data_IF_597004437992
#
_entry.id   IF_597004437992
#
_cell.length_a   1.000
_cell.length_b   1.000
_cell.length_c   1.000
_cell.angle_alpha   90.00
_cell.angle_beta   90.00
_cell.angle_gamma   90.00
#
_symmetry.space_group_name_H-M   'P 1'
#
loop_
_entity.id
_entity.type
_entity.pdbx_description
1 polymer ?
#
# COMPACT_ATOMS: atom_id res chain seq x y z
N UNK A 1 12.39 -85.59 -7.60
CA UNK A 1 11.80 -85.40 -6.60
C UNK A 1 11.01 -84.13 -6.56
N UNK A 2 9.79 -84.50 -6.22
CA UNK A 2 9.05 -83.59 -5.73
C UNK A 2 9.10 -82.73 -4.19
N UNK A 3 9.70 -81.57 -4.67
CA UNK A 3 9.57 -80.96 -2.93
C UNK A 3 8.02 -80.26 -3.17
N UNK A 4 7.91 -80.64 -1.97
CA UNK A 4 6.44 -80.04 -1.51
C UNK A 4 6.81 -78.58 -0.76
N UNK A 5 6.03 -77.60 -1.13
CA UNK A 5 5.82 -76.51 -0.20
C UNK A 5 5.71 -76.31 0.79
N UNK A 6 6.35 -75.96 1.88
CA UNK A 6 5.98 -75.65 3.19
C UNK A 6 4.10 -74.98 3.24
N UNK A 7 4.02 -75.53 4.62
CA UNK A 7 2.08 -75.11 4.80
C UNK A 7 2.38 -73.17 4.47
N UNK A 8 0.99 -73.08 4.20
CA UNK A 8 1.17 -71.31 3.71
C UNK A 8 0.96 -70.64 4.97
N UNK A 9 0.65 -70.94 6.24
CA UNK A 9 1.06 -70.49 7.19
C UNK A 9 2.57 -70.24 7.35
N UNK A 10 3.18 -71.25 7.29
CA UNK A 10 4.80 -71.09 7.34
C UNK A 10 5.67 -69.98 6.50
N UNK A 11 5.00 -70.13 5.35
CA UNK A 11 5.61 -69.47 4.63
C UNK A 11 5.20 -67.70 4.85
N UNK A 12 3.91 -67.15 4.94
CA UNK A 12 3.33 -66.24 5.37
C UNK A 12 4.11 -65.22 6.88
N UNK A 13 4.43 -66.41 7.55
CA UNK A 13 5.05 -65.99 8.77
C UNK A 13 6.63 -65.81 8.47
N UNK A 14 7.32 -66.70 7.67
CA UNK A 14 8.50 -66.21 6.62
C UNK A 14 8.81 -65.14 5.83
N UNK A 15 7.52 -64.77 5.43
CA UNK A 15 7.53 -62.94 4.37
C UNK A 15 7.30 -62.33 5.39
N UNK A 16 6.51 -62.50 6.42
CA UNK A 16 6.57 -61.36 8.14
C UNK A 16 7.90 -60.84 8.55
N UNK A 17 8.52 -62.31 8.45
CA UNK A 17 10.30 -61.97 9.27
C UNK A 17 11.02 -61.55 8.87
N UNK A 18 11.17 -62.08 7.51
CA UNK A 18 12.08 -61.65 6.51
C UNK A 18 11.71 -60.43 5.80
N UNK A 19 10.51 -59.85 6.59
CA UNK A 19 10.52 -58.61 5.83
C UNK A 19 9.95 -58.05 4.21
N UNK A 20 9.32 -57.07 4.31
CA UNK A 20 9.25 -57.42 2.54
C UNK A 20 10.66 -56.49 2.08
N UNK A 21 11.29 -56.62 1.24
CA UNK A 21 12.45 -56.87 0.57
C UNK A 21 12.47 -56.24 -0.34
N UNK A 22 11.72 -54.57 -0.17
CA UNK A 22 11.47 -53.76 -0.70
C UNK A 22 12.19 -52.93 -0.98
N UNK A 23 13.19 -52.64 -2.16
CA UNK A 23 14.02 -51.68 -2.49
C UNK A 23 13.90 -50.19 -1.25
N UNK A 24 15.00 -49.37 -0.51
CA UNK A 24 14.85 -48.65 -0.18
C UNK A 24 14.21 -47.23 -1.10
N UNK A 25 12.77 -46.86 -0.34
CA UNK A 25 12.53 -45.91 -1.08
C UNK A 25 12.78 -44.68 -0.91
N UNK A 26 13.56 -44.76 -2.20
CA UNK A 26 14.95 -43.81 -2.53
C UNK A 26 14.45 -42.35 -2.93
N UNK A 27 12.65 -42.23 -2.79
CA UNK A 27 11.62 -40.83 -2.52
C UNK A 27 10.98 -40.54 -1.63
N UNK A 28 11.63 -41.03 -0.61
CA UNK A 28 11.08 -40.45 1.11
C UNK A 28 12.51 -39.46 1.48
N UNK A 29 12.36 -38.88 1.31
CA UNK A 29 13.89 -37.35 1.52
C UNK A 29 13.25 -37.54 3.16
N UNK A 30 13.65 -38.43 4.30
CA UNK A 30 13.83 -37.87 5.65
C UNK A 30 13.84 -36.16 6.28
N UNK A 31 12.02 -35.99 6.45
CA UNK A 31 12.19 -34.63 6.78
C UNK A 31 12.69 -33.92 8.06
N UNK A 32 13.39 -35.51 9.00
CA UNK A 32 13.92 -34.99 10.00
C UNK A 32 15.26 -34.60 10.04
N UNK A 33 15.84 -35.03 8.99
CA UNK A 33 17.84 -34.59 8.58
C UNK A 33 18.03 -33.49 7.68
N UNK A 34 16.66 -33.06 7.35
CA UNK A 34 16.60 -32.16 6.49
C UNK A 34 17.21 -30.63 7.51
N UNK A 35 17.70 -29.58 6.93
CA UNK A 35 17.65 -28.25 7.87
C UNK A 35 16.67 -27.27 7.44
N UNK A 36 16.71 -26.74 8.59
CA UNK A 36 15.20 -25.82 8.42
C UNK A 36 15.05 -24.78 7.26
N UNK A 37 16.03 -24.29 6.42
CA UNK A 37 15.95 -23.49 5.52
C UNK A 37 15.32 -24.66 4.00
N UNK A 38 15.66 -25.82 4.47
CA UNK A 38 15.13 -26.49 3.08
C UNK A 38 13.31 -27.13 3.30
N UNK A 39 13.43 -27.38 4.93
CA UNK A 39 11.67 -27.30 4.97
C UNK A 39 10.87 -26.22 5.04
N UNK A 40 11.62 -25.23 5.00
CA UNK A 40 11.17 -24.28 4.81
C UNK A 40 10.63 -23.56 3.32
N UNK A 41 11.83 -24.35 2.59
CA UNK A 41 11.10 -23.92 0.92
C UNK A 41 10.06 -25.00 0.28
N UNK A 42 10.32 -26.24 0.91
CA UNK A 42 9.87 -27.32 0.37
C UNK A 42 8.11 -27.55 1.12
N UNK A 43 8.27 -26.74 2.34
CA UNK A 43 6.48 -26.21 2.25
C UNK A 43 6.12 -24.58 2.53
N UNK A 44 6.81 -24.02 1.68
CA UNK A 44 6.71 -22.13 1.51
C UNK A 44 5.07 -22.55 1.07
N UNK A 45 4.23 -23.22 0.60
CA UNK A 45 2.85 -22.73 -0.14
C UNK A 45 2.12 -23.31 1.05
N UNK A 46 1.90 -23.78 2.29
CA UNK A 46 1.83 -24.45 3.64
C UNK A 46 2.01 -23.05 4.10
N UNK A 47 3.13 -22.51 4.49
CA UNK A 47 3.86 -21.79 5.22
C UNK A 47 2.77 -20.77 5.62
N UNK A 48 2.72 -20.15 3.31
CA UNK A 48 2.52 -18.80 3.24
C UNK A 48 1.12 -18.56 3.57
N UNK A 49 0.12 -20.36 3.53
CA UNK A 49 -1.33 -20.00 3.38
C UNK A 49 -1.87 -19.98 5.15
N UNK A 50 -0.50 -20.29 6.16
CA UNK A 50 -0.87 -20.51 7.12
C UNK A 50 -0.80 -19.28 7.88
N UNK A 51 0.17 -18.14 7.88
CA UNK A 51 0.96 -16.71 7.52
C UNK A 51 -0.82 -15.72 7.15
N UNK A 52 -1.11 -16.19 5.91
CA UNK A 52 -2.31 -15.87 5.43
C UNK A 52 -3.74 -15.48 6.36
N UNK A 53 -4.09 -17.25 6.81
CA UNK A 53 -5.00 -17.34 7.82
C UNK A 53 -4.16 -17.03 8.93
N UNK A 54 -3.80 -16.73 10.14
CA UNK A 54 -3.43 -16.15 10.92
C UNK A 54 -3.38 -14.33 10.71
N UNK A 55 -2.88 -13.95 9.61
CA UNK A 55 -3.36 -12.39 9.49
C UNK A 55 -4.45 -12.20 9.21
N UNK A 56 -5.73 -12.94 8.44
CA UNK A 56 -6.91 -12.97 8.23
C UNK A 56 -7.32 -12.62 9.77
N UNK A 57 -7.54 -14.01 10.65
CA UNK A 57 -7.75 -14.00 11.95
C UNK A 57 -7.85 -12.72 12.48
N UNK A 58 -6.58 -12.65 12.82
CA UNK A 58 -6.39 -11.11 13.29
C UNK A 58 -6.44 -10.03 13.22
N UNK A 59 -6.85 -9.96 11.94
CA UNK A 59 -7.65 -8.76 11.29
C UNK A 59 -8.54 -8.35 11.60
N UNK A 60 -9.72 -9.71 11.51
CA UNK A 60 -11.04 -9.84 12.11
C UNK A 60 -11.29 -10.04 13.61
N UNK A 61 -10.36 -10.78 14.26
CA UNK A 61 -10.52 -10.11 15.58
C UNK A 61 -10.46 -8.46 15.95
N UNK A 62 -9.59 -7.51 15.55
CA UNK A 62 -9.23 -6.42 15.40
C UNK A 62 -10.65 -5.42 14.88
N UNK A 63 -11.42 -6.00 13.84
CA UNK A 63 -12.74 -5.40 13.21
C UNK A 63 -13.91 -5.69 14.23
N UNK A 64 -14.13 -7.30 14.22
CA UNK A 64 -15.15 -6.95 15.81
C UNK A 64 -14.76 -6.31 17.46
N UNK A 65 -13.32 -5.90 17.49
CA UNK A 65 -13.15 -5.55 18.87
C UNK A 65 -13.42 -3.27 18.56
N UNK A 66 -13.44 -3.38 17.04
CA UNK A 66 -13.95 -1.41 16.89
C UNK A 66 -15.65 -1.97 16.58
N UNK A 67 -16.46 -2.85 16.00
CA UNK A 67 -17.89 -2.85 15.71
C UNK A 67 -18.48 -3.07 17.25
N UNK A 68 -17.68 -3.99 18.10
CA UNK A 68 -18.52 -3.74 19.94
C UNK A 68 -18.73 -2.90 19.80
N UNK A 69 -17.10 -1.41 20.01
CA UNK A 69 -17.27 -0.17 20.72
C UNK A 69 -17.72 0.65 19.63
N UNK A 70 -18.56 0.33 18.45
CA UNK A 70 -18.99 1.30 17.46
C UNK A 70 -20.74 1.47 17.50
N UNK A 71 -21.23 -0.16 18.24
CA UNK A 71 -22.42 -0.66 18.15
C UNK A 71 -23.51 0.21 19.07
N UNK A 72 -22.42 0.62 20.36
CA UNK A 72 -23.67 1.48 21.32
C UNK A 72 -23.66 3.16 20.68
N UNK A 73 -23.10 3.78 19.69
CA UNK A 73 -22.80 5.02 19.78
C UNK A 73 -23.66 5.67 18.42
N UNK A 74 -24.11 5.02 17.41
CA UNK A 74 -24.86 5.20 16.26
C UNK A 74 -26.20 5.88 16.29
N UNK A 75 -26.91 5.75 17.22
CA UNK A 75 -28.61 6.38 17.32
C UNK A 75 -28.58 7.23 18.49
N UNK A 76 -27.35 7.74 19.05
CA UNK A 76 -28.19 9.13 19.82
C UNK A 76 -27.67 10.20 18.52
N UNK A 77 -28.60 11.05 18.83
CA UNK A 77 -28.90 12.55 18.61
C UNK A 77 -27.92 13.10 18.64
N UNK A 78 -27.13 13.95 17.77
CA UNK A 78 -26.06 14.72 17.83
C UNK A 78 -26.19 15.94 18.03
N UNK A 79 -27.17 16.18 19.59
CA UNK A 79 -27.33 17.26 20.04
C UNK A 79 -26.16 17.73 21.49
N UNK A 80 -26.05 18.53 22.21
CA UNK A 80 -24.75 19.06 22.94
C UNK A 80 -25.81 19.08 23.96
N UNK A 81 -24.94 17.40 25.02
CA UNK A 81 -25.78 17.24 25.77
C UNK A 81 -25.63 18.18 27.01
N UNK A 82 -26.49 18.57 28.23
CA UNK A 82 -26.44 19.29 28.93
C UNK A 82 -25.02 19.08 30.33
N UNK A 83 -24.21 19.79 30.24
CA UNK A 83 -22.54 20.05 31.22
C UNK A 83 -21.80 19.53 29.95
N UNK A 84 -22.15 19.04 28.69
CA UNK A 84 -20.79 18.27 27.76
C UNK A 84 -20.81 19.89 27.02
N UNK A 85 -19.11 19.86 27.46
CA UNK A 85 -18.29 20.89 26.64
C UNK A 85 -18.10 21.21 24.79
N UNK A 86 -18.13 22.08 24.52
CA UNK A 86 -18.56 21.78 22.93
C UNK A 86 -17.53 21.07 22.27
N UNK A 87 -16.06 20.88 23.25
CA UNK A 87 -14.83 20.27 22.44
C UNK A 87 -15.30 18.60 22.55
N UNK A 88 -15.90 18.13 23.15
CA UNK A 88 -16.59 17.02 23.68
C UNK A 88 -17.92 16.37 22.62
N UNK A 89 -18.57 17.27 22.18
CA UNK A 89 -19.55 17.44 21.54
C UNK A 89 -18.85 17.07 19.94
N UNK A 90 -18.03 17.70 19.43
CA UNK A 90 -17.00 17.77 18.37
C UNK A 90 -16.72 16.47 18.23
N UNK A 91 -16.34 16.37 19.00
CA UNK A 91 -15.22 14.84 19.37
C UNK A 91 -16.50 13.67 18.75
N UNK A 92 -17.68 13.96 19.26
CA UNK A 92 -18.27 12.48 19.24
C UNK A 92 -19.15 12.88 17.37
N UNK A 93 -19.40 13.87 17.29
CA UNK A 93 -19.73 14.30 15.77
C UNK A 93 -18.58 13.83 14.69
N UNK A 94 -17.74 14.10 15.21
CA UNK A 94 -16.50 13.50 14.15
C UNK A 94 -16.59 12.04 14.04
N UNK A 95 -16.66 11.30 15.13
CA UNK A 95 -16.41 9.23 15.44
C UNK A 95 -17.74 9.43 15.26
N UNK A 96 -18.47 9.61 14.65
CA UNK A 96 -19.68 9.31 14.28
C UNK A 96 -20.15 9.61 12.72
N UNK A 97 -19.42 10.77 11.72
CA UNK A 97 -19.33 10.89 10.93
C UNK A 97 -17.91 10.14 10.44
N UNK A 98 -17.20 9.55 11.17
CA UNK A 98 -15.69 9.08 11.10
C UNK A 98 -15.85 7.80 10.22
N UNK A 99 -16.58 6.83 9.60
CA UNK A 99 -17.45 6.35 8.86
C UNK A 99 -17.41 6.71 7.62
N UNK A 100 -18.18 7.36 7.39
CA UNK A 100 -18.62 7.84 6.14
C UNK A 100 -17.65 8.77 5.56
N UNK A 101 -16.76 9.50 6.26
CA UNK A 101 -15.73 10.25 5.76
C UNK A 101 -14.37 9.58 5.27
N UNK A 102 -14.56 8.04 5.46
CA UNK A 102 -13.50 7.35 5.65
C UNK A 102 -14.06 6.74 4.62
N UNK A 103 -15.02 6.29 4.06
CA UNK A 103 -15.43 5.76 3.12
C UNK A 103 -15.86 6.44 1.89
N UNK A 104 -15.57 7.63 1.75
CA UNK A 104 -16.34 8.43 0.81
C UNK A 104 -14.32 8.90 0.27
N UNK A 105 -13.25 9.26 1.67
CA UNK A 105 -12.07 9.15 1.19
C UNK A 105 -11.43 8.15 0.48
N UNK A 106 -11.84 6.70 0.76
CA UNK A 106 -11.40 5.47 0.06
C UNK A 106 -11.80 4.90 -0.97
N UNK A 107 -13.24 6.17 -1.59
CA UNK A 107 -13.71 6.06 -2.86
C UNK A 107 -13.41 7.13 -3.67
N UNK A 108 -12.77 7.94 -3.36
CA UNK A 108 -12.09 9.20 -4.28
C UNK A 108 -10.52 8.64 -4.10
N UNK A 109 -9.84 8.22 -3.14
CA UNK A 109 -8.54 7.79 -3.60
C UNK A 109 -8.46 6.19 -4.32
N UNK A 110 -9.11 5.82 -4.67
CA UNK A 110 -9.05 4.37 -5.57
C UNK A 110 -9.54 4.73 -7.06
N UNK A 111 -10.45 6.00 -7.14
CA UNK A 111 -10.21 6.51 -8.23
C UNK A 111 -8.98 7.04 -9.09
N UNK A 112 -8.57 7.70 -8.33
CA UNK A 112 -6.93 7.95 -8.89
C UNK A 112 -5.81 7.05 -8.78
N UNK A 113 -5.93 5.84 -8.26
CA UNK A 113 -4.77 4.86 -8.65
C UNK A 113 -5.30 4.28 -9.56
N UNK A 114 -6.39 3.94 -10.03
CA UNK A 114 -6.88 3.11 -11.12
C UNK A 114 -6.32 3.68 -12.12
N UNK A 115 -6.73 5.03 -12.48
CA UNK A 115 -5.90 5.87 -13.34
C UNK A 115 -4.83 5.95 -13.74
N UNK A 116 -4.02 6.05 -12.93
CA UNK A 116 -2.46 5.79 -12.84
C UNK A 116 -1.67 4.51 -13.32
N UNK A 117 -2.51 3.09 -12.55
CA UNK A 117 -1.69 2.21 -13.67
C UNK A 117 -2.73 2.09 -14.73
N UNK A 118 -4.05 2.54 -15.18
CA UNK A 118 -4.31 2.12 -16.83
C UNK A 118 -3.35 3.27 -17.42
N UNK A 119 -2.89 4.67 -17.07
CA UNK A 119 -1.88 5.43 -17.65
C UNK A 119 -0.86 4.59 -18.20
N UNK A 120 -0.20 3.80 -17.14
CA UNK A 120 1.41 3.03 -17.10
C UNK A 120 1.01 1.97 -18.06
N UNK A 121 -0.04 1.19 -17.94
CA UNK A 121 -0.19 0.05 -18.88
C UNK A 121 -0.46 0.46 -20.27
N UNK A 122 -1.12 1.64 -20.15
CA UNK A 122 -1.04 2.52 -21.96
C UNK A 122 0.27 2.88 -21.96
N UNK A 123 1.49 3.57 -21.62
CA UNK A 123 2.75 3.68 -21.91
C UNK A 123 3.76 2.17 -22.06
N UNK A 124 3.55 1.69 -21.31
CA UNK A 124 4.58 0.31 -21.64
C UNK A 124 3.75 -0.38 -22.56
N UNK A 125 2.58 -0.78 -23.60
CA UNK A 125 1.78 -0.82 -24.46
C UNK A 125 2.84 0.24 -25.78
N UNK A 126 3.31 1.14 -25.66
CA UNK A 126 4.12 1.94 -26.59
C UNK A 126 5.21 1.79 -26.26
N UNK A 127 6.13 1.12 -25.09
CA UNK A 127 7.48 1.15 -25.61
C UNK A 127 7.96 -0.08 -26.20
N UNK A 128 6.89 -1.14 -26.10
CA UNK A 128 7.36 -2.80 -27.25
C UNK A 128 7.29 -2.32 -28.07
N UNK A 129 6.82 -1.43 -29.17
CA UNK A 129 7.47 -1.18 -30.23
C UNK A 129 8.58 -0.30 -30.82
N UNK A 130 9.23 0.15 -29.34
CA UNK A 130 10.64 1.13 -29.55
C UNK A 130 11.75 0.58 -29.03
N UNK A 131 11.47 -0.84 -28.65
CA UNK A 131 12.10 -1.40 -27.81
C UNK A 131 13.22 -2.31 -29.13
N UNK A 132 12.86 -2.81 -30.09
CA UNK A 132 13.43 -3.94 -31.11
C UNK A 132 14.49 -3.01 -31.82
N UNK A 133 14.58 -1.36 -31.47
CA UNK A 133 15.77 -0.77 -32.49
C UNK A 133 16.92 -0.46 -31.49
N UNK A 134 17.25 -0.95 -30.38
CA UNK A 134 18.13 -0.28 -28.96
C UNK A 134 18.78 -1.89 -28.16
N UNK A 135 18.94 -2.76 -29.51
CA UNK A 135 20.10 -4.13 -28.80
C UNK A 135 21.05 -3.86 -28.81
N UNK A 136 21.89 -2.83 -29.09
CA UNK A 136 23.30 -2.28 -29.35
C UNK A 136 24.01 -1.95 -28.39
N UNK A 137 23.31 -1.30 -27.27
CA UNK A 137 24.01 -1.31 -25.81
C UNK A 137 23.78 -1.73 -24.49
N UNK A 138 24.35 -2.84 -24.49
CA UNK A 138 24.07 -3.63 -23.17
C UNK A 138 25.90 -3.80 -22.56
N UNK A 139 25.65 -2.66 -21.82
CA UNK A 139 26.87 -2.35 -20.88
C UNK A 139 26.28 -1.57 -19.79
N UNK A 140 25.23 -1.58 -19.04
CA UNK A 140 25.06 -1.02 -17.26
C UNK A 140 24.27 -1.72 -16.68
N UNK A 141 24.44 -2.47 -15.98
CA UNK A 141 23.10 -3.40 -15.27
C UNK A 141 23.83 -3.82 -14.17
N UNK A 142 25.33 -3.53 -13.30
CA UNK A 142 25.60 -4.26 -12.48
C UNK A 142 25.65 -2.96 -11.53
N UNK A 143 25.14 -1.67 -11.40
CA UNK A 143 25.37 -0.99 -10.22
C UNK A 143 24.54 -0.46 -9.81
N UNK A 144 23.38 -1.44 -9.19
CA UNK A 144 22.01 -0.67 -9.36
C UNK A 144 21.13 -1.84 -7.93
N UNK A 145 22.44 -1.93 -7.11
CA UNK A 145 22.03 -2.71 -5.55
C UNK A 145 22.41 -1.72 -4.11
N UNK A 146 22.63 -0.40 -4.54
CA UNK A 146 22.93 0.38 -3.64
C UNK A 146 21.99 1.32 -3.29
N UNK A 147 21.46 2.15 -4.93
CA UNK A 147 20.19 2.81 -4.57
C UNK A 147 19.18 2.99 -3.49
N UNK A 148 18.68 2.62 -2.69
CA UNK A 148 18.05 2.53 -1.76
C UNK A 148 18.17 3.09 -0.50
N UNK A 149 19.62 4.41 -0.38
CA UNK A 149 19.96 5.29 0.84
C UNK A 149 19.76 6.39 0.32
N UNK A 150 19.15 6.60 -0.49
CA UNK A 150 19.38 8.71 -1.05
C UNK A 150 18.95 9.59 0.31
N UNK A 151 19.39 8.73 1.72
CA UNK A 151 19.81 9.83 2.80
C UNK A 151 21.02 9.42 2.76
N UNK A 152 22.27 10.68 2.30
CA UNK A 152 23.22 10.60 3.11
C UNK A 152 23.29 11.51 4.03
N UNK A 153 23.70 9.98 5.75
CA UNK A 153 23.95 10.84 6.63
C UNK A 153 24.74 12.24 6.68
N UNK A 154 24.03 13.66 6.84
CA UNK A 154 24.68 14.76 7.18
C UNK A 154 26.08 14.06 8.07
N UNK A 155 27.36 14.77 7.34
CA UNK A 155 28.94 14.45 8.14
C UNK A 155 28.61 16.03 8.75
N UNK A 156 28.09 16.58 9.00
CA UNK A 156 28.11 17.53 9.84
C UNK A 156 27.44 18.22 11.07
N UNK A 157 27.37 17.46 12.29
CA UNK A 157 26.73 18.15 13.37
C UNK A 157 27.20 19.30 13.96
N UNK A 158 26.57 20.38 12.77
CA UNK A 158 26.29 21.61 13.35
C UNK A 158 25.75 21.97 14.92
N UNK A 159 25.99 23.04 15.78
CA UNK A 159 25.17 23.24 16.82
C UNK A 159 24.51 24.29 16.00
N UNK A 160 23.08 24.38 17.47
CA UNK A 160 22.07 24.88 16.85
C UNK A 160 22.09 26.41 16.83
N UNK A 161 22.99 26.50 17.33
CA UNK A 161 23.55 28.19 18.06
C UNK A 161 24.75 28.88 16.46
N UNK A 162 24.96 27.88 15.65
CA UNK A 162 25.87 28.36 14.70
C UNK A 162 24.95 28.52 13.32
N UNK A 163 23.44 28.17 13.73
CA UNK A 163 22.59 28.37 12.69
C UNK A 163 21.89 30.16 12.83
N UNK A 164 22.61 30.93 12.07
CA UNK A 164 22.70 31.99 11.93
C UNK A 164 21.08 32.46 11.74
N UNK A 165 20.50 33.43 12.24
CA UNK A 165 18.88 33.76 12.43
C UNK A 165 18.51 34.72 11.07
N UNK A 166 19.29 34.79 10.21
CA UNK A 166 18.96 35.39 8.90
C UNK A 166 18.16 35.02 8.37
N UNK A 167 16.71 35.15 7.71
CA UNK A 167 16.06 34.28 6.92
C UNK A 167 16.68 33.96 5.75
N UNK A 168 17.13 33.04 4.91
CA UNK A 168 17.75 32.63 4.08
C UNK A 168 17.31 33.25 2.55
N UNK A 169 18.50 34.21 1.86
CA UNK A 169 17.78 34.35 0.56
C UNK A 169 17.35 33.70 -0.93
N UNK A 170 16.29 33.26 -1.08
CA UNK A 170 15.91 32.56 -1.81
C UNK A 170 16.56 32.81 -3.41
N UNK A 171 17.41 33.23 -3.84
CA UNK A 171 17.63 33.33 -4.82
C UNK A 171 17.32 32.47 -6.05
N UNK A 172 16.61 30.96 -5.96
CA UNK A 172 16.35 30.04 -6.66
C UNK A 172 15.07 29.36 -6.68
N UNK A 173 14.22 29.54 -6.99
CA UNK A 173 12.81 29.07 -6.81
C UNK A 173 13.15 27.51 -6.64
N UNK A 174 12.09 27.02 -5.58
CA UNK A 174 12.17 25.47 -5.08
C UNK A 174 11.79 24.79 -6.17
N UNK A 175 12.88 23.56 -6.20
CA UNK A 175 13.23 22.62 -6.94
C UNK A 175 12.30 21.48 -7.00
N UNK A 176 10.92 21.66 -7.87
CA UNK A 176 9.77 21.09 -8.49
C UNK A 176 8.68 22.02 -8.83
N UNK A 177 8.85 23.75 -8.75
CA UNK A 177 7.79 24.15 -9.22
C UNK A 177 8.30 24.13 -10.63
N UNK A 178 7.66 23.70 -11.27
CA UNK A 178 7.02 23.68 -12.94
C UNK A 178 6.36 25.11 -13.10
N UNK A 179 7.38 25.86 -14.17
CA UNK A 179 6.59 27.04 -14.74
C UNK A 179 5.21 26.78 -15.26
N UNK A 180 3.98 26.93 -14.79
CA UNK A 180 2.37 26.37 -15.54
C UNK A 180 2.20 26.55 -16.94
N UNK A 181 2.08 25.64 -17.44
CA UNK A 181 2.21 25.39 -18.81
C UNK A 181 1.14 26.89 -19.83
N UNK A 182 1.71 27.08 -20.72
CA UNK A 182 0.85 28.13 -21.47
C UNK A 182 -0.52 28.11 -21.54
N UNK A 183 -1.14 26.57 -21.31
CA UNK A 183 -2.42 26.42 -21.55
C UNK A 183 -3.41 26.91 -19.96
N UNK A 184 -2.36 26.18 -19.25
CA UNK A 184 -2.77 26.47 -17.39
C UNK A 184 -2.52 28.14 -17.25
N UNK A 185 -1.47 29.03 -17.88
CA UNK A 185 -1.74 30.35 -17.81
C UNK A 185 -2.74 31.03 -18.36
N UNK A 186 -3.03 30.65 -19.89
CA UNK A 186 -4.46 30.85 -20.54
C UNK A 186 -5.55 30.87 -19.56
N UNK A 187 -6.19 29.91 -19.01
CA UNK A 187 -7.29 29.00 -17.94
C UNK A 187 -7.46 30.32 -17.15
N UNK A 188 -5.75 30.43 -16.25
CA UNK A 188 -5.72 31.07 -15.08
C UNK A 188 -6.11 32.93 -15.41
N UNK A 189 -5.88 33.08 -16.51
CA UNK A 189 -6.01 34.34 -16.85
C UNK A 189 -7.35 34.43 -17.06
N UNK A 190 -8.26 33.75 -17.57
CA UNK A 190 -9.29 33.67 -17.90
C UNK A 190 -10.68 33.70 -16.88
N UNK A 191 -9.98 33.38 -15.85
CA UNK A 191 -10.63 32.83 -14.19
C UNK A 191 -10.23 34.42 -13.58
N UNK A 192 -9.30 35.19 -13.77
CA UNK A 192 -9.23 36.37 -13.23
C UNK A 192 -9.83 37.93 -13.75
N UNK A 193 -10.06 37.53 -15.46
CA UNK A 193 -10.98 38.31 -16.12
C UNK A 193 -12.48 38.48 -16.14
N UNK A 194 -13.08 37.28 -15.34
CA UNK A 194 -14.23 37.01 -14.98
C UNK A 194 -14.44 37.26 -13.64
N UNK A 195 -13.45 37.40 -12.28
CA UNK A 195 -13.31 37.79 -10.91
C UNK A 195 -13.63 39.43 -11.20
N UNK A 196 -12.70 40.02 -12.37
CA UNK A 196 -13.05 41.72 -12.76
C UNK A 196 -14.08 41.80 -13.23
N UNK A 197 -14.64 41.42 -13.91
CA UNK A 197 -16.20 41.66 -14.59
C UNK A 197 -16.70 41.65 -13.43
N UNK A 198 -17.34 40.01 -12.66
CA UNK A 198 -18.02 40.52 -11.42
C UNK A 198 -17.65 41.33 -10.32
N UNK A 199 -16.63 41.90 -9.93
CA UNK A 199 -16.40 42.80 -9.09
C UNK A 199 -16.95 44.32 -9.47
N UNK A 200 -16.38 44.61 -10.81
CA UNK A 200 -17.01 45.93 -11.90
C UNK A 200 -18.79 45.68 -11.27
N UNK A 201 -19.44 44.81 -12.05
CA UNK A 201 -21.00 45.12 -11.76
C UNK A 201 -21.23 44.92 -10.41
N UNK A 202 -20.67 44.39 -9.45
CA UNK A 202 -21.07 44.17 -7.57
C UNK A 202 -20.91 46.15 -7.39
N UNK A 203 -19.77 46.39 -8.07
CA UNK A 203 -19.26 48.16 -7.39
C UNK A 203 -20.14 49.33 -8.08
N UNK A 204 -20.65 48.89 -9.82
CA UNK A 204 -21.46 49.61 -10.40
C UNK A 204 -23.21 49.74 -9.53
N UNK A 205 -23.72 48.31 -9.31
CA UNK A 205 -24.78 48.26 -8.00
C UNK A 205 -24.70 48.66 -6.96
N UNK A 206 -23.50 48.84 -6.20
CA UNK A 206 -23.38 49.83 -5.00
C UNK A 206 -23.72 51.12 -5.15
N UNK A 207 -22.62 51.37 -6.46
CA UNK A 207 -22.72 52.84 -6.67
C UNK A 207 -24.45 53.72 -6.90
N UNK A 208 -24.87 52.98 -7.99
CA UNK A 208 -26.30 53.48 -8.14
C UNK A 208 -27.18 53.14 -7.04
N UNK A 209 -27.09 51.85 -5.76
CA UNK A 209 -27.96 51.99 -4.68
C UNK A 209 -26.91 53.70 -3.70
N UNK A 210 -26.06 53.72 -3.61
CA UNK A 210 -25.74 54.71 -3.22
C UNK A 210 -26.57 56.10 -3.47
N UNK A 211 -26.89 56.30 -4.57
CA UNK A 211 -27.61 57.23 -5.49
C UNK A 211 -28.70 57.17 -5.34
N UNK A 212 -29.30 56.52 -4.94
CA UNK A 212 -30.93 56.56 -4.05
C UNK A 212 -30.80 56.86 -3.10
#
# INVERSE_FOLDING_TARGET
>A
MPHKRSKQSIRQADRSTKGKDLPPKTNQVDLRDMPKGAMRILNAAKVQEDYHRRKKEENAKLIKKKEKNFKGHDDQELKIKTGEHLKDFNRRVENAMASDVNATIKSTRGSKRKRKTDEKDANDRFKDDAEEKRSSNKQTEERNSQSDRDWQIAQQKRRINDVVQAPPNLTKAPRGMVAPSMRRKAELEAERERAIRAYRLVKEQKQQKAQQ
#
